data_IF_767409068879
#
_entry.id   IF_767409068879
#
_cell.length_a   1.000
_cell.length_b   1.000
_cell.length_c   1.000
_cell.angle_alpha   90.00
_cell.angle_beta   90.00
_cell.angle_gamma   90.00
#
_symmetry.space_group_name_H-M   'P 1'
#
loop_
_entity.id
_entity.type
_entity.pdbx_description
1 polymer ?
#
# COMPACT_ATOMS: atom_id res chain seq x y z
N UNK A 1 -21.45 7.80 -20.65
CA UNK A 1 -20.86 6.63 -19.96
C UNK A 1 -21.19 6.52 -18.20
N UNK A 2 -21.70 4.75 -18.44
CA UNK A 2 -22.11 4.64 -16.68
C UNK A 2 -21.69 3.63 -16.28
N UNK A 3 -20.67 3.29 -15.13
CA UNK A 3 -19.98 2.24 -14.79
C UNK A 3 -20.78 1.01 -14.44
N UNK A 4 -19.80 -0.13 -15.03
CA UNK A 4 -20.60 -1.59 -14.54
C UNK A 4 -21.01 -1.41 -13.25
N UNK A 5 -22.36 -1.83 -12.90
CA UNK A 5 -22.68 -2.33 -11.35
C UNK A 5 -21.55 -3.26 -10.61
N UNK A 6 -21.10 -3.91 -11.49
CA UNK A 6 -20.55 -5.76 -10.83
C UNK A 6 -19.54 -6.16 -11.58
N UNK A 7 -18.45 -6.33 -11.82
CA UNK A 7 -17.97 -7.10 -12.71
C UNK A 7 -17.96 -9.00 -12.37
N UNK A 8 -18.17 -9.71 -13.52
CA UNK A 8 -17.97 -11.27 -13.07
C UNK A 8 -16.41 -11.56 -12.93
N UNK A 9 -16.85 -12.69 -12.89
CA UNK A 9 -15.31 -13.84 -12.23
C UNK A 9 -14.59 -13.53 -13.84
N UNK A 10 -15.53 -13.69 -15.00
CA UNK A 10 -14.90 -14.19 -16.28
C UNK A 10 -14.52 -12.42 -16.83
N UNK A 11 -13.33 -12.69 -18.08
CA UNK A 11 -12.36 -12.13 -18.88
C UNK A 11 -13.56 -11.19 -18.69
N UNK A 12 -13.32 -9.60 -18.60
CA UNK A 12 -13.85 -8.40 -18.86
C UNK A 12 -13.15 -7.16 -20.04
N UNK A 13 -13.53 -7.06 -21.13
CA UNK A 13 -12.97 -6.14 -22.12
C UNK A 13 -12.67 -5.24 -21.68
N UNK A 14 -13.62 -4.48 -20.31
CA UNK A 14 -13.39 -2.86 -19.84
C UNK A 14 -12.44 -3.10 -18.92
N UNK A 15 -11.73 -3.76 -18.87
CA UNK A 15 -10.33 -4.36 -18.08
C UNK A 15 -9.35 -4.66 -18.55
N UNK A 16 -9.05 -4.08 -20.26
CA UNK A 16 -8.04 -4.67 -21.30
C UNK A 16 -6.72 -4.06 -20.74
N UNK A 17 -6.98 -2.63 -20.62
CA UNK A 17 -5.91 -2.14 -20.20
C UNK A 17 -4.93 -2.36 -18.75
N UNK A 18 -6.25 -2.96 -18.19
CA UNK A 18 -5.37 -3.51 -16.00
C UNK A 18 -4.67 -4.39 -16.49
N UNK A 19 -4.99 -5.85 -17.45
CA UNK A 19 -4.26 -6.89 -17.66
C UNK A 19 -2.75 -7.15 -17.99
N UNK A 20 -2.31 -6.35 -18.76
CA UNK A 20 -1.19 -6.13 -19.13
C UNK A 20 -0.02 -5.85 -18.14
N UNK A 21 -0.62 -4.31 -17.87
CA UNK A 21 0.16 -3.60 -16.57
C UNK A 21 0.03 -4.74 -15.55
N UNK A 22 -1.10 -5.51 -15.00
CA UNK A 22 -0.89 -6.46 -13.88
C UNK A 22 -0.21 -7.39 -13.59
N UNK A 23 0.26 -8.17 -15.02
CA UNK A 23 1.43 -9.35 -15.38
C UNK A 23 2.86 -8.54 -15.32
N UNK A 24 3.01 -7.13 -15.80
CA UNK A 24 4.41 -6.66 -15.70
C UNK A 24 4.53 -6.36 -14.18
N UNK A 25 3.34 -5.88 -13.66
CA UNK A 25 3.64 -5.24 -12.61
C UNK A 25 3.88 -6.46 -11.14
N UNK A 26 2.59 -6.82 -11.12
CA UNK A 26 2.40 -8.20 -10.30
C UNK A 26 2.17 -9.34 -10.70
N UNK A 27 3.18 -10.14 -11.28
CA UNK A 27 2.60 -11.28 -11.65
C UNK A 27 2.73 -11.97 -10.16
N UNK A 28 1.70 -12.98 -11.02
CA UNK A 28 2.21 -14.12 -9.99
C UNK A 28 2.94 -15.36 -10.41
N UNK A 29 3.31 -16.42 -9.30
CA UNK A 29 4.53 -17.14 -9.49
C UNK A 29 4.19 -18.47 -8.89
N UNK A 30 4.49 -19.67 -9.49
CA UNK A 30 4.59 -21.34 -8.82
C UNK A 30 5.96 -21.67 -9.10
N UNK A 31 5.85 -22.71 -8.67
CA UNK A 31 7.02 -24.02 -8.55
C UNK A 31 7.05 -25.22 -9.01
N UNK A 32 7.67 -25.74 -9.85
CA UNK A 32 7.49 -27.12 -10.33
C UNK A 32 7.99 -27.89 -9.05
N UNK A 33 7.15 -28.80 -8.70
CA UNK A 33 8.07 -29.50 -7.31
C UNK A 33 9.13 -30.64 -7.65
N UNK A 34 9.00 -30.54 -8.92
CA UNK A 34 10.17 -32.17 -8.85
C UNK A 34 11.32 -31.30 -9.29
N UNK A 35 11.84 -30.42 -10.08
CA UNK A 35 12.27 -29.54 -10.66
C UNK A 35 12.77 -28.53 -9.56
N UNK A 36 12.25 -27.74 -9.02
CA UNK A 36 12.19 -26.68 -8.24
C UNK A 36 12.45 -25.64 -8.69
N UNK A 37 11.95 -25.33 -9.91
CA UNK A 37 12.30 -24.26 -11.01
C UNK A 37 10.80 -23.45 -10.73
N UNK A 38 11.05 -22.28 -10.86
CA UNK A 38 10.09 -21.13 -10.30
C UNK A 38 9.53 -20.87 -11.80
N UNK A 39 8.29 -20.68 -12.13
CA UNK A 39 7.47 -20.40 -13.27
C UNK A 39 6.89 -18.99 -13.04
N UNK A 40 6.36 -18.22 -14.25
CA UNK A 40 5.53 -17.35 -13.99
C UNK A 40 4.38 -17.44 -14.34
N UNK A 41 2.89 -16.97 -13.70
CA UNK A 41 1.57 -17.56 -13.67
C UNK A 41 0.89 -15.86 -14.40
N UNK A 42 -0.46 -16.00 -15.08
CA UNK A 42 -0.94 -15.00 -15.13
C UNK A 42 -1.38 -14.48 -13.55
N UNK A 43 -1.58 -12.60 -13.61
CA UNK A 43 -1.44 -12.22 -12.58
C UNK A 43 -2.87 -12.40 -11.76
N UNK A 44 -3.77 -12.67 -10.70
CA UNK A 44 -4.71 -12.81 -10.07
C UNK A 44 -5.20 -11.50 -9.89
N UNK A 45 -4.13 -10.36 -9.97
CA UNK A 45 -4.39 -9.01 -9.55
C UNK A 45 -5.74 -8.40 -10.13
N UNK A 46 -6.42 -8.50 -11.53
CA UNK A 46 -7.15 -7.81 -11.78
C UNK A 46 -8.56 -8.83 -11.23
N UNK A 47 -8.50 -10.12 -10.78
CA UNK A 47 -9.74 -10.18 -10.27
C UNK A 47 -9.75 -9.92 -8.76
N UNK A 48 -8.42 -9.58 -8.23
CA UNK A 48 -8.61 -8.95 -6.74
C UNK A 48 -9.40 -7.13 -6.99
N UNK A 49 -8.95 -7.16 -7.95
CA UNK A 49 -9.47 -5.35 -8.28
C UNK A 49 -10.95 -5.52 -8.35
N UNK A 50 -11.67 -6.59 -9.44
CA UNK A 50 -12.59 -6.85 -9.20
C UNK A 50 -13.60 -6.80 -8.13
N UNK A 51 -13.36 -7.67 -7.41
CA UNK A 51 -13.71 -8.26 -6.28
C UNK A 51 -13.60 -6.95 -4.92
N UNK A 52 -12.83 -6.16 -5.05
CA UNK A 52 -12.73 -4.81 -4.72
C UNK A 52 -13.51 -3.83 -4.97
N UNK A 53 -13.82 -3.56 -6.35
CA UNK A 53 -14.89 -2.75 -7.04
C UNK A 53 -16.42 -3.07 -6.79
N UNK A 54 -16.55 -4.27 -6.73
CA UNK A 54 -17.73 -4.57 -6.56
C UNK A 54 -18.35 -5.46 -4.55
N UNK A 55 -17.53 -4.57 -4.03
CA UNK A 55 -17.96 -4.68 -2.62
C UNK A 55 -18.24 -3.37 -2.32
N UNK A 56 -17.74 -2.46 -3.34
CA UNK A 56 -17.48 -0.73 -2.61
C UNK A 56 -16.80 -0.02 -2.53
N UNK A 57 -15.46 -1.03 -1.85
CA UNK A 57 -14.31 -0.45 -0.82
C UNK A 57 -13.87 0.94 -2.25
N UNK A 58 -13.54 0.85 -2.97
CA UNK A 58 -12.93 1.69 -4.07
C UNK A 58 -13.84 2.86 -3.36
N UNK A 59 -13.34 3.92 -3.07
CA UNK A 59 -13.77 5.08 -2.74
C UNK A 59 -12.73 5.97 -3.09
N UNK A 60 -12.48 6.58 -4.49
CA UNK A 60 -12.18 7.19 -4.94
C UNK A 60 -12.28 8.82 -5.02
N UNK A 61 -11.65 9.71 -5.00
CA UNK A 61 -11.71 10.96 -4.53
C UNK A 61 -12.15 11.79 -5.81
N UNK A 62 -12.48 11.13 -7.11
CA UNK A 62 -12.69 11.36 -8.33
C UNK A 62 -13.67 10.80 -8.68
N UNK A 63 -14.83 11.20 -9.50
CA UNK A 63 -16.18 10.76 -10.18
C UNK A 63 -15.84 10.77 -11.90
N UNK A 64 -16.93 9.62 -11.78
CA UNK A 64 -17.13 9.28 -13.66
C UNK A 64 -17.63 10.38 -14.45
N UNK A 65 -18.26 11.05 -13.69
CA UNK A 65 -18.56 12.47 -14.36
C UNK A 65 -17.72 13.81 -14.76
N UNK A 66 -16.86 14.03 -13.26
CA UNK A 66 -15.81 14.45 -13.87
C UNK A 66 -14.73 14.48 -14.58
N UNK A 67 -14.79 12.65 -14.81
CA UNK A 67 -13.87 12.04 -15.88
C UNK A 67 -14.29 12.88 -16.73
N UNK A 68 -15.27 12.57 -17.53
CA UNK A 68 -16.08 12.60 -18.88
C UNK A 68 -16.14 13.58 -19.22
N UNK A 69 -16.56 15.15 -18.22
CA UNK A 69 -16.64 16.01 -18.31
C UNK A 69 -15.47 16.94 -19.16
N UNK A 70 -14.18 16.53 -18.41
CA UNK A 70 -12.49 17.04 -18.40
C UNK A 70 -12.09 16.60 -20.11
N UNK A 71 -12.63 18.01 -21.05
CA UNK A 71 -12.24 17.87 -22.53
C UNK A 71 -11.02 17.55 -22.79
N UNK A 72 -9.87 18.37 -22.30
CA UNK A 72 -8.41 17.65 -22.39
C UNK A 72 -8.31 16.87 -21.98
N UNK A 73 -8.91 16.16 -20.83
CA UNK A 73 -8.79 14.37 -20.90
C UNK A 73 -9.22 13.45 -21.77
N UNK A 74 -10.32 13.79 -22.29
CA UNK A 74 -10.78 12.95 -23.14
C UNK A 74 -10.00 13.52 -24.85
N UNK A 75 -9.90 14.69 -25.70
CA UNK A 75 -9.32 15.00 -26.52
C UNK A 75 -7.72 14.21 -26.37
N UNK A 76 -6.85 14.03 -25.48
CA UNK A 76 -5.71 13.67 -25.53
C UNK A 76 -5.84 12.10 -25.72
N UNK A 77 -6.94 11.34 -24.74
CA UNK A 77 -7.66 9.87 -25.67
C UNK A 77 -7.69 9.79 -26.19
N UNK A 78 -8.73 10.56 -26.92
CA UNK A 78 -8.62 10.56 -28.54
C UNK A 78 -7.82 10.56 -29.43
N UNK A 79 -6.62 11.85 -29.13
CA UNK A 79 -5.49 11.79 -29.57
C UNK A 79 -4.23 10.57 -29.44
N UNK A 80 -3.80 9.64 -28.44
CA UNK A 80 -3.52 8.84 -28.02
C UNK A 80 -4.25 7.54 -28.84
N UNK A 81 -5.02 7.61 -29.31
CA UNK A 81 -6.36 6.05 -29.83
C UNK A 81 -6.54 5.24 -28.42
N UNK A 82 -6.90 6.03 -27.45
CA UNK A 82 -7.55 5.09 -26.09
C UNK A 82 -8.52 5.48 -26.02
N UNK A 83 -9.15 4.15 -25.44
CA UNK A 83 -10.87 3.69 -24.68
C UNK A 83 -10.98 4.38 -23.44
N UNK A 84 -11.74 5.52 -23.54
CA UNK A 84 -11.78 6.29 -22.30
C UNK A 84 -12.42 5.67 -21.31
N UNK A 85 -13.71 4.42 -21.61
CA UNK A 85 -14.05 3.41 -20.89
C UNK A 85 -13.00 2.85 -20.41
N UNK A 86 -12.00 1.94 -20.95
CA UNK A 86 -10.68 0.95 -20.62
C UNK A 86 -10.22 1.63 -20.12
N UNK A 87 -9.40 3.12 -20.38
CA UNK A 87 -8.84 3.85 -19.53
C UNK A 87 -9.17 4.67 -17.73
N UNK A 88 -10.72 4.64 -18.00
CA UNK A 88 -11.66 5.10 -16.34
C UNK A 88 -11.31 3.43 -15.08
N UNK A 89 -11.25 2.65 -15.69
CA UNK A 89 -11.41 1.75 -14.98
C UNK A 89 -9.23 1.11 -14.45
N UNK A 90 -8.55 1.72 -15.90
CA UNK A 90 -7.14 1.78 -15.57
C UNK A 90 -6.81 2.85 -14.62
N UNK A 91 -7.67 4.09 -14.38
CA UNK A 91 -7.41 5.21 -13.42
C UNK A 91 -7.76 4.39 -12.21
N UNK A 92 -9.02 4.24 -11.92
CA UNK A 92 -9.47 3.54 -10.82
C UNK A 92 -8.91 2.34 -10.22
N UNK A 93 -7.93 1.42 -10.85
CA UNK A 93 -6.85 0.54 -10.58
C UNK A 93 -5.88 0.76 -9.93
N UNK A 94 -4.74 1.70 -10.99
CA UNK A 94 -3.82 2.81 -9.98
C UNK A 94 -4.49 3.51 -8.92
N UNK A 95 -5.35 3.85 -8.50
CA UNK A 95 -5.91 4.64 -7.50
C UNK A 95 -5.68 3.30 -6.34
N UNK A 96 -6.62 2.08 -6.69
CA UNK A 96 -6.59 1.21 -6.02
C UNK A 96 -5.19 0.47 -5.06
N UNK A 97 -4.61 0.66 -6.00
CA UNK A 97 -2.55 -0.01 -6.23
C UNK A 97 -1.97 1.25 -5.37
N UNK A 98 -2.68 2.27 -5.53
CA UNK A 98 -2.14 3.21 -4.43
C UNK A 98 -2.50 3.81 -3.22
N UNK A 99 -3.83 3.16 -3.09
CA UNK A 99 -4.83 3.15 -1.59
C UNK A 99 -3.83 2.72 -0.46
N UNK A 100 -3.64 1.26 -0.41
CA UNK A 100 -3.35 0.44 0.67
C UNK A 100 -1.74 1.11 1.11
N UNK A 101 -0.76 1.74 -0.01
CA UNK A 101 0.77 2.05 0.18
C UNK A 101 0.80 3.38 0.25
N UNK A 102 -0.32 4.57 0.00
CA UNK A 102 -0.13 5.26 0.56
C UNK A 102 -1.12 6.05 1.29
N UNK A 103 -2.47 5.70 2.05
CA UNK A 103 -3.67 6.09 2.76
C UNK A 103 -3.65 5.03 3.63
N UNK A 104 -2.78 4.00 4.17
CA UNK A 104 -2.96 3.43 5.29
C UNK A 104 -1.19 3.00 5.25
N UNK A 105 -0.20 4.23 5.39
CA UNK A 105 0.89 4.45 5.78
C UNK A 105 1.39 3.46 6.73
N UNK A 106 2.22 2.42 6.69
CA UNK A 106 2.92 1.62 8.06
C UNK A 106 3.50 2.54 8.58
N UNK A 107 2.89 2.72 10.17
CA UNK A 107 3.31 3.85 11.30
C UNK A 107 4.55 2.82 11.28
N UNK A 108 6.23 3.51 10.88
CA UNK A 108 7.27 3.12 11.32
C UNK A 108 7.18 3.01 12.72
N UNK A 109 6.98 2.44 13.81
CA UNK A 109 7.64 2.89 15.07
C UNK A 109 8.89 2.62 15.00
N UNK A 110 9.27 3.07 16.13
CA UNK A 110 10.73 2.95 16.76
C UNK A 110 10.92 1.75 17.29
N UNK A 111 12.09 0.73 16.42
CA UNK A 111 12.27 -0.61 17.02
C UNK A 111 12.65 -0.42 18.36
N UNK A 112 12.54 -2.38 19.11
CA UNK A 112 12.85 -2.21 20.58
C UNK A 112 14.44 -1.72 20.42
N UNK A 113 15.25 -1.83 19.44
CA UNK A 113 16.48 -1.29 19.44
C UNK A 113 16.76 -0.30 19.57
N UNK A 114 15.83 0.58 18.91
CA UNK A 114 16.24 2.22 18.50
C UNK A 114 15.49 2.67 20.12
N UNK A 115 14.55 2.24 20.76
CA UNK A 115 14.19 2.66 22.01
C UNK A 115 15.13 2.33 23.33
N UNK A 116 15.88 1.51 23.12
CA UNK A 116 16.97 1.09 24.38
C UNK A 116 18.01 1.96 23.64
N UNK A 117 18.43 2.20 22.76
CA UNK A 117 19.51 3.43 22.32
C UNK A 117 18.94 4.73 22.48
N UNK A 118 17.90 5.39 22.90
CA UNK A 118 17.54 6.27 23.05
C UNK A 118 17.62 6.19 24.96
N UNK A 119 17.16 5.22 25.52
CA UNK A 119 17.28 4.69 26.99
C UNK A 119 18.84 5.12 27.32
N UNK A 120 19.79 4.48 26.99
CA UNK A 120 21.02 4.33 27.12
C UNK A 120 21.50 5.89 26.60
N UNK A 121 21.50 6.37 25.34
CA UNK A 121 21.55 7.70 25.73
C UNK A 121 20.97 8.72 26.47
N UNK A 122 20.21 8.56 26.88
CA UNK A 122 19.59 9.46 27.98
C UNK A 122 20.12 9.48 29.29
N UNK A 123 20.60 8.48 29.80
CA UNK A 123 21.59 7.73 30.87
C UNK A 123 22.67 8.25 31.12
N UNK A 124 23.45 8.15 29.74
CA UNK A 124 24.33 8.64 29.48
C UNK A 124 25.00 9.95 29.34
N UNK A 125 23.87 10.67 28.59
CA UNK A 125 23.95 12.17 29.15
C UNK A 125 23.58 12.78 30.11
N UNK A 126 23.02 11.98 31.11
CA UNK A 126 22.98 12.73 32.53
C UNK A 126 23.54 11.86 33.39
N UNK A 127 24.22 11.23 33.53
CA UNK A 127 25.53 10.75 33.90
C UNK A 127 27.00 11.64 34.25
N UNK A 128 26.89 11.45 35.57
CA UNK A 128 27.95 12.67 35.91
C UNK A 128 29.35 11.98 36.01
N UNK A 129 29.45 11.27 37.32
CA UNK A 129 30.47 10.24 37.45
C UNK A 129 30.32 9.06 38.25
N UNK A 130 31.14 8.23 38.99
CA UNK A 130 30.78 7.13 39.70
C UNK A 130 31.27 7.43 41.35
N UNK A 131 30.97 6.98 42.02
CA UNK A 131 31.41 7.18 43.48
C UNK A 131 31.65 5.15 44.31
N UNK A 132 31.68 5.50 45.47
CA UNK A 132 32.08 4.00 46.11
C UNK A 132 30.05 3.65 46.72
N UNK A 133 29.63 4.91 46.76
CA UNK A 133 28.21 4.49 46.73
C UNK A 133 27.62 4.20 45.40
N UNK A 134 28.12 4.29 44.29
CA UNK A 134 27.11 3.85 43.16
C UNK A 134 27.02 5.45 42.15
N UNK A 135 26.62 5.41 40.97
CA UNK A 135 26.36 6.36 40.01
C UNK A 135 25.89 7.57 40.05
N UNK A 136 26.72 8.70 40.20
CA UNK A 136 25.66 9.93 39.98
C UNK A 136 25.27 10.52 38.65
N UNK A 137 24.46 11.22 38.88
CA UNK A 137 23.36 12.07 37.76
C UNK A 137 23.32 13.18 38.03
N UNK A 138 23.67 14.28 36.45
CA UNK A 138 23.50 16.06 36.85
C UNK A 138 21.55 16.37 37.83
N UNK A 139 20.87 15.68 36.99
CA UNK A 139 19.76 15.59 37.60
C UNK A 139 18.95 14.28 37.77
N UNK A 140 17.75 14.83 39.02
CA UNK A 140 17.34 13.56 39.32
C UNK A 140 16.36 12.73 38.57
N UNK A 141 16.91 11.47 38.04
CA UNK A 141 16.58 10.45 37.15
C UNK A 141 15.41 9.36 38.03
N UNK A 142 14.01 9.32 37.03
CA UNK A 142 13.44 8.13 37.21
C UNK A 142 13.15 7.17 35.78
N UNK A 143 13.07 6.03 36.66
CA UNK A 143 12.56 4.79 35.39
C UNK A 143 11.34 4.76 35.63
N UNK A 144 10.23 4.63 34.75
CA UNK A 144 8.97 4.21 34.87
C UNK A 144 8.59 3.31 33.75
N UNK A 145 8.37 1.67 34.06
CA UNK A 145 8.27 0.85 33.65
C UNK A 145 6.49 0.43 33.46
N UNK A 146 6.31 0.68 32.38
CA UNK A 146 4.71 0.10 31.99
C UNK A 146 4.57 -0.96 31.23
N UNK A 147 4.01 -1.80 31.83
CA UNK A 147 3.60 -3.24 30.89
C UNK A 147 1.87 -3.35 30.92
N UNK A 148 1.46 -3.06 29.18
CA UNK A 148 0.42 -3.48 28.85
C UNK A 148 0.25 -4.82 28.47
N UNK A 149 -0.88 -5.07 29.07
CA UNK A 149 -1.54 -6.42 28.51
C UNK A 149 -1.85 -6.23 26.94
N UNK A 150 -1.93 -7.21 26.34
CA UNK A 150 -2.23 -7.03 24.88
C UNK A 150 -3.49 -7.80 25.13
N UNK A 151 -4.68 -6.75 24.91
CA UNK A 151 -5.51 -7.69 24.89
C UNK A 151 -6.06 -8.00 23.32
#
# INVERSE_FOLDING_TARGET
MKPVDKFSIQYSELLEYIYPVTQEYFPDFDYDEETGQAYMLPSQTPDTFKGRYNRGILKGKFSIDAYMQNRELQDLLTTLDLDAEKFWYLLLFCYDCSWGKCMEGIEIKESPKEQIEKLVNAISEDYKRDTPFGAVFKSPICITLKIGRKN
#
